data_IF_030473851198
#
_entry.id   IF_030473851198
#
_cell.length_a   1.000
_cell.length_b   1.000
_cell.length_c   1.000
_cell.angle_alpha   90.00
_cell.angle_beta   90.00
_cell.angle_gamma   90.00
#
_symmetry.space_group_name_H-M   'P 1'
#
loop_
_entity.id
_entity.type
_entity.pdbx_description
1 polymer ?
#
# COMPACT_ATOMS: atom_id res chain seq x y z
N UNK A 1 -52.42 52.10 32.93
CA UNK A 1 -51.23 51.20 33.64
C UNK A 1 -52.33 49.81 32.77
N UNK A 2 -52.59 49.85 31.61
CA UNK A 2 -53.62 48.52 31.93
C UNK A 2 -53.59 48.02 30.68
N UNK A 3 -52.85 48.55 29.37
CA UNK A 3 -52.49 47.95 27.95
C UNK A 3 -51.16 46.83 28.21
N UNK A 4 -50.47 47.53 28.66
CA UNK A 4 -49.02 46.68 28.94
C UNK A 4 -49.06 45.25 30.12
N UNK A 5 -50.31 45.30 30.07
CA UNK A 5 -50.11 43.88 31.58
C UNK A 5 -51.13 43.01 30.51
N UNK A 6 -52.34 43.45 29.55
CA UNK A 6 -52.87 42.65 28.73
C UNK A 6 -52.10 42.18 27.91
N UNK A 7 -50.87 42.90 26.96
CA UNK A 7 -49.99 42.52 26.43
C UNK A 7 -49.09 41.23 26.71
N UNK A 8 -49.31 41.36 27.79
CA UNK A 8 -48.36 40.56 28.97
C UNK A 8 -48.90 39.47 29.31
N UNK A 9 -50.38 39.31 29.07
CA UNK A 9 -50.99 38.19 29.44
C UNK A 9 -51.16 37.36 28.76
N UNK A 10 -50.99 38.11 26.96
CA UNK A 10 -51.37 37.53 25.48
C UNK A 10 -50.19 37.04 25.27
N UNK A 11 -49.16 37.67 25.30
CA UNK A 11 -47.40 36.71 24.56
C UNK A 11 -46.99 35.30 25.91
N UNK A 12 -47.39 35.84 26.89
CA UNK A 12 -47.27 34.53 27.56
C UNK A 12 -48.42 33.45 27.24
N UNK A 13 -49.53 33.67 27.39
CA UNK A 13 -50.97 32.57 26.41
C UNK A 13 -50.50 32.15 25.02
N UNK A 14 -49.89 33.00 24.41
CA UNK A 14 -49.30 32.80 22.73
C UNK A 14 -47.75 31.79 23.24
N UNK A 15 -47.06 32.20 24.03
CA UNK A 15 -45.70 31.42 24.56
C UNK A 15 -45.99 29.77 24.70
N UNK A 16 -47.44 29.94 25.76
CA UNK A 16 -47.65 28.34 26.29
C UNK A 16 -48.50 27.68 25.09
N UNK A 17 -49.18 28.55 24.65
CA UNK A 17 -50.04 27.78 23.13
C UNK A 17 -48.33 27.30 22.51
N UNK A 18 -47.80 27.65 22.08
CA UNK A 18 -46.69 27.17 21.53
C UNK A 18 -45.79 26.09 21.84
N UNK A 19 -45.33 26.23 23.28
CA UNK A 19 -44.69 25.61 23.68
C UNK A 19 -45.58 24.00 24.13
N UNK A 20 -47.03 24.13 23.93
CA UNK A 20 -48.18 23.28 24.12
C UNK A 20 -47.76 22.47 23.03
N UNK A 21 -47.93 23.52 21.72
CA UNK A 21 -47.69 22.65 20.25
C UNK A 21 -46.91 22.12 19.81
N UNK A 22 -45.49 22.79 19.91
CA UNK A 22 -44.13 21.65 20.05
C UNK A 22 -44.19 20.28 21.01
N UNK A 23 -44.64 20.56 22.14
CA UNK A 23 -44.27 19.40 22.84
C UNK A 23 -45.88 18.11 22.20
N UNK A 24 -46.73 18.39 21.97
CA UNK A 24 -47.98 17.53 21.40
C UNK A 24 -47.45 16.75 20.04
N UNK A 25 -47.06 17.94 19.34
CA UNK A 25 -46.15 17.09 18.12
C UNK A 25 -44.98 16.39 18.28
N UNK A 26 -44.09 16.98 19.40
CA UNK A 26 -42.81 16.04 19.44
C UNK A 26 -43.42 14.48 19.85
N UNK A 27 -44.25 14.46 20.85
CA UNK A 27 -45.13 13.43 21.35
C UNK A 27 -45.85 12.43 20.51
N UNK A 28 -46.18 13.16 19.76
CA UNK A 28 -47.02 12.36 18.38
C UNK A 28 -45.55 11.66 17.35
N UNK A 29 -44.75 12.22 17.54
CA UNK A 29 -43.88 11.64 16.79
C UNK A 29 -42.82 10.37 17.76
N UNK A 30 -42.96 10.75 18.82
CA UNK A 30 -42.35 9.80 19.44
C UNK A 30 -43.27 8.81 19.93
N UNK A 31 -44.37 8.90 19.80
CA UNK A 31 -45.64 7.80 19.54
C UNK A 31 -45.58 7.13 18.20
N UNK A 32 -45.47 7.56 17.25
CA UNK A 32 -45.32 7.23 16.10
C UNK A 32 -43.76 6.32 16.17
N UNK A 33 -43.08 6.57 15.90
CA UNK A 33 -41.41 5.94 16.35
C UNK A 33 -41.75 4.47 17.34
N UNK A 34 -42.42 4.84 18.41
CA UNK A 34 -42.38 3.62 19.58
C UNK A 34 -43.70 2.28 18.59
N UNK A 35 -44.97 2.91 18.12
CA UNK A 35 -45.48 1.88 17.28
C UNK A 35 -44.81 1.21 15.79
N UNK A 36 -44.01 1.78 15.33
CA UNK A 36 -43.09 1.35 14.44
C UNK A 36 -41.87 0.18 15.13
N UNK A 37 -41.67 1.13 15.78
CA UNK A 37 -40.13 -0.04 16.82
C UNK A 37 -41.37 -1.38 17.58
N UNK A 38 -42.50 -1.45 18.22
CA UNK A 38 -43.27 -2.71 18.40
C UNK A 38 -43.77 -3.25 17.18
N UNK A 39 -43.76 -3.18 16.16
CA UNK A 39 -44.14 -3.27 15.17
C UNK A 39 -43.34 -3.79 13.92
N UNK A 40 -41.80 -3.76 14.60
CA UNK A 40 -40.25 -4.06 14.07
C UNK A 40 -40.54 -5.42 14.37
N UNK A 41 -40.72 -6.48 15.59
CA UNK A 41 -40.81 -7.25 15.76
C UNK A 41 -41.24 -8.39 15.29
N UNK A 42 -40.37 -9.90 15.87
CA UNK A 42 -41.48 -11.08 15.11
C UNK A 42 -41.52 -11.96 13.60
N UNK A 43 -41.76 -12.55 12.80
CA UNK A 43 -41.52 -13.35 11.52
C UNK A 43 -42.70 -12.27 10.86
N UNK A 44 -42.44 -11.66 9.91
CA UNK A 44 -43.23 -11.04 8.55
C UNK A 44 -42.89 -11.41 6.94
N UNK A 45 -44.29 -10.69 6.55
CA UNK A 45 -44.20 -10.78 4.89
C UNK A 45 -42.88 -9.73 4.42
N UNK A 46 -42.55 -10.15 3.20
CA UNK A 46 -41.99 -8.90 2.62
C UNK A 46 -42.71 -7.81 2.13
N UNK A 47 -43.80 -8.09 2.12
CA UNK A 47 -44.56 -6.51 1.97
C UNK A 47 -44.72 -5.81 3.25
N UNK A 48 -44.83 -6.43 4.27
CA UNK A 48 -44.65 -5.64 5.54
C UNK A 48 -43.49 -5.07 6.51
N UNK A 49 -42.41 -5.83 5.96
CA UNK A 49 -41.01 -5.36 5.50
C UNK A 49 -40.95 -3.88 5.44
N UNK A 50 -41.33 -3.90 4.07
CA UNK A 50 -40.89 -2.86 2.95
C UNK A 50 -41.80 -1.74 3.56
N UNK A 51 -42.75 -1.63 3.99
CA UNK A 51 -43.68 -0.73 4.42
C UNK A 51 -43.34 0.09 5.79
N UNK A 52 -42.78 -1.17 6.59
CA UNK A 52 -42.06 -0.71 7.73
C UNK A 52 -40.52 -0.05 7.65
N UNK A 53 -39.83 -0.71 6.78
CA UNK A 53 -38.62 0.31 6.36
C UNK A 53 -38.66 1.66 5.87
N UNK A 54 -39.94 1.47 4.70
CA UNK A 54 -40.52 3.23 4.02
C UNK A 54 -40.64 3.89 5.20
N UNK A 55 -40.94 3.32 6.59
CA UNK A 55 -41.74 4.38 7.29
C UNK A 55 -40.34 5.37 7.69
N UNK A 56 -39.44 4.31 8.64
CA UNK A 56 -38.22 4.37 8.98
C UNK A 56 -37.24 5.61 8.14
N UNK A 57 -37.50 5.56 6.71
CA UNK A 57 -36.36 5.98 5.83
C UNK A 57 -37.72 7.56 5.97
N UNK A 58 -38.63 7.24 6.06
CA UNK A 58 -39.38 8.87 6.00
C UNK A 58 -39.21 9.45 6.89
N UNK A 59 -39.20 9.47 8.40
CA UNK A 59 -38.62 10.18 9.48
C UNK A 59 -37.07 10.47 9.29
N UNK A 60 -36.20 9.51 9.10
CA UNK A 60 -34.80 9.98 8.87
C UNK A 60 -34.92 10.96 8.10
N UNK A 61 -35.65 11.60 6.90
CA UNK A 61 -35.71 12.37 5.80
C UNK A 61 -36.33 13.84 6.16
N UNK A 62 -37.58 13.32 7.07
CA UNK A 62 -38.28 14.37 8.13
C UNK A 62 -37.06 14.99 9.22
N UNK A 63 -36.39 14.42 9.51
CA UNK A 63 -35.36 14.57 10.20
C UNK A 63 -34.58 15.45 9.91
N UNK A 64 -34.10 14.98 8.80
CA UNK A 64 -32.59 15.63 8.13
C UNK A 64 -33.63 17.00 7.32
N UNK A 65 -34.49 17.23 7.17
CA UNK A 65 -35.46 18.81 6.44
C UNK A 65 -35.33 18.88 7.57
N UNK A 66 -35.95 18.72 8.54
CA UNK A 66 -36.23 19.85 10.29
C UNK A 66 -35.08 19.77 11.14
N UNK A 67 -33.70 19.75 10.47
CA UNK A 67 -32.50 19.94 11.03
C UNK A 67 -32.32 19.54 12.79
N UNK A 68 -33.43 17.91 12.71
CA UNK A 68 -33.24 17.53 14.16
C UNK A 68 -32.92 16.25 14.35
N UNK A 69 -31.09 16.47 14.62
CA UNK A 69 -30.77 14.84 14.23
C UNK A 69 -30.88 14.03 15.85
N UNK A 70 -32.21 14.18 16.66
CA UNK A 70 -32.14 13.11 17.79
C UNK A 70 -33.59 12.23 16.42
N UNK A 71 -33.96 12.80 15.91
CA UNK A 71 -35.44 12.37 14.93
C UNK A 71 -34.20 11.07 14.31
N UNK A 72 -33.26 11.62 13.50
CA UNK A 72 -32.58 11.00 12.60
C UNK A 72 -31.73 9.85 13.90
N UNK A 73 -31.24 10.20 15.24
CA UNK A 73 -30.63 9.13 15.57
C UNK A 73 -31.58 7.68 15.80
N UNK A 74 -32.76 8.25 16.76
CA UNK A 74 -33.98 7.33 16.82
C UNK A 74 -34.41 6.54 15.87
N UNK A 75 -34.36 6.82 14.49
CA UNK A 75 -34.80 6.16 13.38
C UNK A 75 -33.64 5.56 12.91
N UNK A 76 -32.59 5.90 13.28
CA UNK A 76 -31.00 4.63 12.73
C UNK A 76 -31.27 3.54 13.81
N UNK A 77 -31.61 3.91 15.05
CA UNK A 77 -31.56 2.64 15.88
C UNK A 77 -32.89 1.98 15.68
N UNK A 78 -34.01 2.55 15.44
CA UNK A 78 -34.95 1.38 14.79
C UNK A 78 -34.49 1.22 13.23
N UNK A 79 -33.63 1.24 12.09
CA UNK A 79 -32.74 0.56 11.71
C UNK A 79 -32.23 -0.62 11.81
N UNK A 80 -31.35 -0.17 12.90
CA UNK A 80 -30.78 -1.28 13.55
C UNK A 80 -30.80 -2.33 13.89
N UNK A 81 -32.06 -2.17 14.78
CA UNK A 81 -33.29 -3.34 14.85
C UNK A 81 -33.70 -3.68 13.61
N UNK A 82 -34.23 -3.32 13.35
CA UNK A 82 -34.47 -3.92 12.04
C UNK A 82 -33.92 -4.87 10.96
N UNK A 83 -32.71 -4.48 10.95
CA UNK A 83 -31.19 -5.02 10.07
C UNK A 83 -31.26 -6.53 11.05
N UNK A 84 -30.91 -6.22 12.76
CA UNK A 84 -30.51 -7.61 13.06
C UNK A 84 -31.55 -8.31 13.26
N UNK A 85 -32.76 -8.36 12.75
CA UNK A 85 -33.82 -8.83 12.96
C UNK A 85 -34.27 -9.64 11.11
N UNK A 86 -32.69 -9.43 10.87
CA UNK A 86 -32.94 -9.83 8.81
C UNK A 86 -34.25 -9.23 8.29
N UNK A 87 -34.53 -7.93 8.84
CA UNK A 87 -35.41 -7.05 7.61
C UNK A 87 -34.68 -6.59 7.02
N UNK A 88 -34.45 -7.39 5.49
CA UNK A 88 -33.53 -6.21 4.64
C UNK A 88 -34.31 -6.35 2.91
N UNK A 89 -34.32 -5.29 2.23
CA UNK A 89 -35.05 -5.49 1.21
C UNK A 89 -33.69 -5.48 -0.28
N UNK A 90 -33.67 -5.87 -1.18
CA UNK A 90 -32.66 -6.26 -1.90
C UNK A 90 -32.21 -5.28 -2.68
N UNK A 91 -32.20 -3.77 -2.26
CA UNK A 91 -31.70 -2.17 -3.09
C UNK A 91 -31.13 -1.64 -1.00
N UNK A 92 -31.38 -2.57 -0.32
CA UNK A 92 -31.29 -1.45 0.99
C UNK A 92 -29.78 -1.40 1.25
N UNK A 93 -28.62 -1.82 0.67
CA UNK A 93 -27.22 -1.11 0.86
C UNK A 93 -26.91 0.43 0.18
N UNK A 94 -27.86 0.58 -0.79
CA UNK A 94 -27.79 1.26 -1.69
C UNK A 94 -28.40 2.50 -1.58
N UNK A 95 -29.73 2.35 -0.55
CA UNK A 95 -30.89 2.77 0.26
C UNK A 95 -29.74 3.74 1.19
N UNK A 96 -29.22 3.08 2.01
CA UNK A 96 -28.70 3.67 3.43
C UNK A 96 -27.58 4.44 2.53
N UNK A 97 -26.89 3.71 1.99
CA UNK A 97 -25.30 4.76 1.16
C UNK A 97 -26.31 6.06 0.80
N UNK A 98 -27.07 5.87 -0.21
CA UNK A 98 -27.72 7.33 -0.51
C UNK A 98 -27.76 8.69 0.81
N UNK A 99 -28.75 8.07 1.72
CA UNK A 99 -28.53 8.78 2.64
C UNK A 99 -27.33 9.09 3.81
N UNK A 100 -26.80 8.60 3.86
CA UNK A 100 -24.94 8.74 4.47
C UNK A 100 -24.44 9.51 3.70
N UNK A 101 -24.72 9.54 2.54
CA UNK A 101 -23.73 10.88 1.75
C UNK A 101 -24.66 12.03 1.60
N UNK A 102 -25.79 11.81 1.29
CA UNK A 102 -26.77 12.92 1.19
C UNK A 102 -26.51 13.88 2.92
N UNK A 103 -26.35 12.97 3.99
CA UNK A 103 -26.10 13.55 5.45
C UNK A 103 -24.71 14.13 5.29
N UNK A 104 -23.88 13.46 4.69
CA UNK A 104 -22.50 13.96 4.49
C UNK A 104 -22.46 15.49 3.89
N UNK A 105 -23.22 15.78 2.86
CA UNK A 105 -23.21 16.66 1.95
C UNK A 105 -23.99 17.64 2.08
N UNK A 106 -24.80 17.42 3.17
CA UNK A 106 -25.53 18.31 3.87
C UNK A 106 -24.78 18.76 5.21
N UNK A 107 -23.16 18.57 5.21
CA UNK A 107 -22.69 19.14 6.50
C UNK A 107 -23.32 18.21 8.19
N UNK A 108 -24.17 17.17 7.78
CA UNK A 108 -25.19 16.73 9.16
C UNK A 108 -24.37 15.46 9.25
N UNK A 109 -22.63 15.80 10.59
CA UNK A 109 -21.94 14.34 10.20
C UNK A 109 -22.78 13.68 11.74
N UNK A 110 -23.16 14.45 12.52
CA UNK A 110 -23.54 13.16 13.48
C UNK A 110 -24.84 11.95 13.04
N UNK A 111 -25.68 12.61 12.63
CA UNK A 111 -26.67 11.75 11.57
C UNK A 111 -26.56 11.06 10.79
N UNK A 112 -24.86 11.41 9.58
CA UNK A 112 -24.69 10.94 8.67
C UNK A 112 -23.23 9.24 9.87
N UNK A 113 -23.18 9.90 10.95
CA UNK A 113 -22.48 8.45 11.73
C UNK A 113 -23.63 7.85 12.03
N UNK A 114 -24.38 8.39 12.68
CA UNK A 114 -25.98 7.86 13.33
C UNK A 114 -26.23 6.12 12.60
N UNK A 115 -26.59 7.18 11.23
CA UNK A 115 -26.84 5.96 9.93
C UNK A 115 -25.78 4.77 9.53
N UNK A 116 -24.59 5.11 9.29
CA UNK A 116 -23.33 4.65 9.18
C UNK A 116 -23.46 3.31 10.16
N UNK A 117 -23.49 3.42 11.23
CA UNK A 117 -23.64 2.37 12.28
C UNK A 117 -24.55 1.18 12.11
N UNK A 118 -25.52 1.62 11.30
CA UNK A 118 -26.26 0.71 10.63
C UNK A 118 -26.20 -0.74 9.88
N UNK A 119 -24.96 -0.01 9.16
CA UNK A 119 -24.36 -1.41 8.14
C UNK A 119 -23.79 -2.31 9.00
N UNK A 120 -23.51 -2.40 10.23
CA UNK A 120 -22.87 -3.50 11.20
C UNK A 120 -23.73 -4.63 11.17
N UNK A 121 -25.18 -4.01 11.60
CA UNK A 121 -26.39 -5.29 11.66
C UNK A 121 -26.68 -5.79 10.49
N UNK A 122 -26.61 -4.99 9.29
CA UNK A 122 -27.02 -5.25 8.42
C UNK A 122 -25.49 -6.62 7.79
N UNK A 123 -24.80 -6.43 8.21
CA UNK A 123 -23.59 -6.98 7.44
C UNK A 123 -23.43 -8.62 7.98
N UNK A 124 -24.22 -8.73 9.11
CA UNK A 124 -24.24 -9.98 9.72
C UNK A 124 -25.96 -10.68 9.00
N UNK A 125 -26.76 -9.66 8.60
CA UNK A 125 -27.91 -10.61 7.61
C UNK A 125 -27.75 -10.49 6.05
N UNK A 126 -26.72 -9.69 5.81
CA UNK A 126 -27.01 -9.73 4.37
C UNK A 126 -26.53 -11.22 3.66
N UNK A 127 -27.54 -11.57 2.75
CA UNK A 127 -26.66 -12.65 2.18
C UNK A 127 -25.61 -12.59 0.49
N UNK A 128 -24.78 -13.25 0.63
CA UNK A 128 -23.44 -13.26 -0.12
C UNK A 128 -23.80 -12.89 -1.28
N UNK A 129 -24.74 -13.21 -1.90
CA UNK A 129 -24.99 -11.81 -3.31
C UNK A 129 -24.94 -10.51 -3.32
N UNK A 130 -25.45 -9.56 -2.17
CA UNK A 130 -25.00 -8.35 -2.24
C UNK A 130 -23.86 -7.79 -1.77
N UNK A 131 -22.65 -8.71 -1.04
CA UNK A 131 -21.23 -7.96 -0.95
C UNK A 131 -20.91 -7.32 -2.14
N UNK A 132 -20.86 -7.70 -3.28
CA UNK A 132 -20.00 -6.53 -4.08
C UNK A 132 -20.92 -5.32 -4.37
N UNK A 133 -21.95 -5.16 -3.90
CA UNK A 133 -23.18 -4.05 -3.78
C UNK A 133 -22.27 -3.45 -2.60
N UNK A 134 -22.27 -3.96 -1.21
CA UNK A 134 -21.52 -2.86 0.15
C UNK A 134 -20.40 -2.87 -0.43
N UNK A 135 -19.44 -3.96 -1.37
CA UNK A 135 -18.03 -2.57 -1.44
C UNK A 135 -18.07 -1.62 -2.09
N UNK A 136 -19.12 -1.32 -3.30
CA UNK A 136 -19.23 -0.71 -4.09
C UNK A 136 -19.66 0.79 -3.24
N UNK A 137 -20.77 0.77 -1.80
CA UNK A 137 -21.26 1.35 -1.50
C UNK A 137 -20.07 2.09 -0.52
N UNK A 138 -19.36 1.36 0.06
CA UNK A 138 -18.70 1.85 0.85
C UNK A 138 -17.05 2.82 0.21
N UNK A 139 -16.73 2.65 -1.06
CA UNK A 139 -16.21 3.21 -1.96
C UNK A 139 -16.57 4.09 -1.98
N UNK A 140 -17.88 4.30 -2.47
CA UNK A 140 -18.39 5.87 -2.76
C UNK A 140 -18.65 6.60 -1.24
N UNK A 141 -19.03 5.88 -0.42
CA UNK A 141 -19.16 6.93 0.86
C UNK A 141 -17.49 7.18 1.40
N UNK A 142 -16.69 6.45 1.48
CA UNK A 142 -15.22 6.80 1.38
C UNK A 142 -14.93 7.94 0.86
N UNK A 143 -15.31 8.16 -0.71
CA UNK A 143 -14.60 8.87 -1.59
C UNK A 143 -15.27 10.23 -1.32
N UNK A 144 -17.12 9.79 -0.94
CA UNK A 144 -17.72 11.26 -0.79
C UNK A 144 -17.07 11.66 0.51
N UNK A 145 -16.85 10.75 1.66
CA UNK A 145 -16.41 11.53 2.98
C UNK A 145 -15.16 12.47 2.65
N UNK A 146 -14.40 11.81 2.28
CA UNK A 146 -12.99 11.96 1.80
C UNK A 146 -13.14 13.66 0.86
N UNK A 147 -14.04 14.11 0.29
CA UNK A 147 -14.27 15.31 -0.28
C UNK A 147 -14.65 16.11 0.54
N UNK A 148 -15.73 15.66 1.16
CA UNK A 148 -16.18 16.10 2.86
C UNK A 148 -14.94 16.51 3.53
N UNK A 149 -13.69 16.33 3.73
CA UNK A 149 -12.73 16.16 4.55
C UNK A 149 -13.00 15.93 6.19
N UNK A 150 -14.19 14.53 5.99
CA UNK A 150 -14.50 14.11 6.98
C UNK A 150 -14.38 12.87 7.06
N UNK A 151 -12.94 12.63 7.75
CA UNK A 151 -11.77 11.50 7.89
C UNK A 151 -12.16 10.16 8.61
N UNK A 152 -12.98 10.30 10.00
CA UNK A 152 -13.81 10.09 10.72
C UNK A 152 -14.68 8.68 9.43
N UNK A 153 -15.25 9.19 9.22
CA UNK A 153 -16.00 7.78 8.30
C UNK A 153 -15.03 7.01 7.49
N UNK A 154 -13.77 7.59 6.71
CA UNK A 154 -13.07 6.46 6.28
C UNK A 154 -12.13 5.64 7.18
N UNK A 155 -12.52 6.08 8.21
CA UNK A 155 -12.13 4.77 9.47
C UNK A 155 -13.23 3.96 10.05
N UNK A 156 -13.92 4.84 9.93
CA UNK A 156 -15.08 3.60 10.20
C UNK A 156 -15.50 2.49 8.98
N UNK A 157 -15.37 2.64 7.41
CA UNK A 157 -15.35 2.39 6.81
C UNK A 157 -14.20 1.19 6.91
N UNK A 158 -13.11 1.35 7.22
CA UNK A 158 -12.17 0.50 7.29
C UNK A 158 -12.54 -0.76 8.73
N UNK A 159 -12.98 -0.47 9.79
CA UNK A 159 -13.37 -0.90 10.79
C UNK A 159 -14.44 -1.90 9.91
N UNK A 160 -15.33 -1.80 9.78
CA UNK A 160 -16.37 -2.71 8.98
C UNK A 160 -15.80 -3.36 7.81
N UNK A 161 -15.05 -3.16 6.71
CA UNK A 161 -13.85 -4.16 6.50
C UNK A 161 -13.24 -5.00 7.09
N UNK A 162 -12.82 -4.51 8.31
CA UNK A 162 -11.63 -5.43 9.55
C UNK A 162 -12.45 -6.49 9.57
N UNK A 163 -13.70 -5.87 9.83
CA UNK A 163 -15.03 -6.80 11.04
C UNK A 163 -15.46 -8.08 9.58
N UNK A 164 -15.51 -7.90 8.73
CA UNK A 164 -15.86 -8.47 7.63
C UNK A 164 -14.94 -10.09 7.09
N UNK A 165 -13.65 -9.10 7.21
CA UNK A 165 -11.92 -10.12 6.96
C UNK A 165 -12.35 -11.15 8.12
N UNK A 166 -12.16 -10.23 9.31
CA UNK A 166 -11.89 -11.16 10.82
C UNK A 166 -13.60 -12.54 10.79
N UNK A 167 -14.57 -11.87 10.61
CA UNK A 167 -15.56 -12.63 10.51
C UNK A 167 -15.70 -14.09 9.55
N UNK A 168 -14.73 -15.08 10.08
CA UNK A 168 -14.46 -16.22 9.41
C UNK A 168 -16.20 -17.10 8.64
N UNK A 169 -17.48 -16.78 9.40
CA UNK A 169 -18.61 -17.35 8.63
C UNK A 169 -18.69 -16.57 7.57
N UNK A 170 -18.82 -15.28 7.57
CA UNK A 170 -18.81 -14.33 6.61
C UNK A 170 -18.25 -14.45 5.44
N UNK A 171 -17.08 -14.71 5.42
CA UNK A 171 -15.58 -15.07 4.29
C UNK A 171 -16.27 -16.58 3.90
N UNK A 172 -15.96 -17.54 4.74
CA UNK A 172 -16.48 -19.10 4.66
C UNK A 172 -17.19 -19.01 3.25
N UNK A 173 -18.36 -18.27 3.24
CA UNK A 173 -19.58 -18.48 2.13
C UNK A 173 -19.42 -18.21 0.81
N UNK A 174 -17.82 -17.34 0.31
CA UNK A 174 -18.00 -16.95 -1.20
C UNK A 174 -16.51 -16.67 -1.07
N UNK A 175 -15.93 -17.49 -1.72
CA UNK A 175 -14.33 -17.01 -2.41
C UNK A 175 -14.34 -15.63 -3.18
N UNK A 176 -15.69 -15.23 -4.01
CA UNK A 176 -15.53 -14.22 -4.61
C UNK A 176 -15.43 -12.76 -3.82
N UNK A 177 -16.07 -13.07 -2.39
CA UNK A 177 -15.80 -11.71 -1.33
C UNK A 177 -14.82 -11.16 -1.00
N UNK A 178 -13.79 -11.53 -1.42
CA UNK A 178 -11.93 -11.15 -0.77
C UNK A 178 -12.01 -10.17 -2.04
N UNK A 179 -12.40 -10.28 -3.37
CA UNK A 179 -11.91 -9.77 -4.25
C UNK A 179 -12.78 -7.74 -4.60
N UNK A 180 -14.00 -8.35 -4.01
CA UNK A 180 -14.38 -7.24 -3.17
C UNK A 180 -14.04 -6.49 -1.96
N UNK A 181 -13.62 -7.31 -1.36
CA UNK A 181 -13.01 -6.55 0.02
C UNK A 181 -11.86 -5.80 -0.51
N UNK A 182 -10.85 -6.35 -1.31
CA UNK A 182 -9.65 -5.78 -1.78
C UNK A 182 -10.13 -4.52 -2.41
N UNK A 183 -10.85 -4.51 -3.66
CA UNK A 183 -11.53 -3.28 -4.27
C UNK A 183 -11.51 -2.26 -3.24
N UNK A 184 -12.50 -2.71 -2.07
CA UNK A 184 -12.79 -1.33 -0.77
C UNK A 184 -11.45 -1.13 0.14
N UNK A 185 -10.53 -1.65 -0.05
CA UNK A 185 -8.71 -1.35 0.70
C UNK A 185 -7.94 -0.61 -0.47
N UNK A 186 -8.20 -1.39 -1.47
CA UNK A 186 -6.90 -0.65 -2.27
C UNK A 186 -7.47 0.90 -2.27
N UNK A 187 -9.00 1.24 -2.29
CA UNK A 187 -9.54 2.78 -2.03
C UNK A 187 -9.23 3.19 -0.44
N UNK A 188 -9.35 2.71 0.00
CA UNK A 188 -9.31 3.15 1.40
C UNK A 188 -7.62 3.40 1.69
N UNK A 189 -6.98 2.83 1.21
CA UNK A 189 -5.20 2.70 1.15
C UNK A 189 -4.69 4.08 0.60
N UNK A 190 -5.43 4.14 -0.57
CA UNK A 190 -4.97 5.04 -1.48
C UNK A 190 -5.44 6.16 -0.61
N UNK A 191 -6.44 6.55 -0.28
CA UNK A 191 -6.98 8.06 0.65
C UNK A 191 -6.40 7.82 1.58
N UNK A 192 -5.73 6.75 2.46
CA UNK A 192 -4.93 7.32 3.62
C UNK A 192 -3.59 8.05 3.26
N UNK A 193 -3.17 7.39 2.29
CA UNK A 193 -1.58 7.73 1.42
C UNK A 193 -1.58 9.02 0.69
N UNK A 194 -2.98 9.46 0.60
CA UNK A 194 -3.20 11.09 -0.11
C UNK A 194 -3.15 11.86 0.62
N UNK A 195 -3.89 11.58 2.10
CA UNK A 195 -3.94 12.38 3.18
C UNK A 195 -2.61 12.46 4.00
N UNK A 196 -1.81 11.42 4.09
CA UNK A 196 -0.49 10.99 4.85
C UNK A 196 -0.71 10.81 6.17
N UNK A 197 -2.30 9.68 6.30
CA UNK A 197 -3.12 8.71 7.69
C UNK A 197 -2.13 7.76 7.61
N UNK A 198 -0.68 7.80 8.24
CA UNK A 198 -0.28 6.93 8.01
C UNK A 198 -0.63 5.88 8.98
N UNK A 199 -1.07 6.19 10.30
CA UNK A 199 -1.86 5.17 11.23
C UNK A 199 -2.68 4.43 10.54
N UNK A 200 -3.94 4.92 9.65
CA UNK A 200 -4.70 4.27 8.78
C UNK A 200 -4.01 3.11 8.32
N UNK A 201 -3.72 3.45 7.33
CA UNK A 201 -2.60 2.81 6.74
C UNK A 201 -1.74 1.92 7.32
N UNK A 202 -1.23 1.50 7.99
CA UNK A 202 -0.65 0.63 9.34
C UNK A 202 -1.86 -0.32 9.30
N UNK A 203 -2.70 0.45 9.89
CA UNK A 203 -3.62 -0.42 10.20
C UNK A 203 -4.31 -1.60 9.15
N UNK A 204 -4.61 -1.13 8.01
CA UNK A 204 -5.14 -1.67 7.19
C UNK A 204 -3.81 -2.83 6.89
N UNK A 205 -2.60 -2.05 6.48
CA UNK A 205 -1.56 -3.37 6.70
C UNK A 205 -1.66 -4.42 7.76
N UNK A 206 -1.63 -3.76 8.70
CA UNK A 206 -1.55 -5.16 9.71
C UNK A 206 -2.64 -5.84 9.76
N UNK A 207 -4.02 -5.44 9.45
CA UNK A 207 -5.41 -6.42 9.46
C UNK A 207 -5.25 -7.00 8.09
N UNK A 208 -4.70 -6.69 7.20
CA UNK A 208 -4.61 -7.32 5.72
C UNK A 208 -3.85 -8.36 6.06
N UNK A 209 -2.43 -8.39 6.60
CA UNK A 209 -1.07 -9.31 6.78
C UNK A 209 -1.69 -10.09 7.67
N UNK A 210 -2.48 -9.98 8.71
CA UNK A 210 -3.14 -11.13 9.52
C UNK A 210 -3.99 -12.50 8.91
N UNK A 211 -4.77 -11.92 7.82
CA UNK A 211 -5.40 -12.69 7.26
C UNK A 211 -5.12 -13.38 5.79
N UNK A 212 -4.00 -12.93 5.21
CA UNK A 212 -3.33 -12.88 4.27
C UNK A 212 -3.00 -14.42 3.63
N UNK A 213 -2.51 -15.04 4.41
CA UNK A 213 -2.65 -16.73 4.38
C UNK A 213 -3.90 -17.60 4.36
N UNK A 214 -4.84 -16.85 5.24
CA UNK A 214 -6.00 -17.61 4.57
C UNK A 214 -6.91 -18.31 3.86
N UNK A 215 -6.34 -17.06 2.94
CA UNK A 215 -6.89 -17.56 1.03
C UNK A 215 -5.71 -18.39 0.63
N UNK A 216 -6.33 -19.47 -0.17
CA UNK A 216 -5.40 -20.58 -0.49
C UNK A 216 -5.60 -19.98 -2.34
N UNK A 217 -6.32 -19.44 -3.15
CA UNK A 217 -6.84 -19.05 -4.22
C UNK A 217 -5.61 -18.18 -4.89
N UNK A 218 -4.93 -18.73 -5.98
CA UNK A 218 -3.92 -18.10 -6.43
C UNK A 218 -4.15 -16.60 -7.18
N UNK A 219 -5.81 -16.38 -8.03
CA UNK A 219 -6.06 -15.61 -8.07
C UNK A 219 -6.30 -14.13 -6.84
N UNK A 220 -6.44 -14.96 -6.28
CA UNK A 220 -6.14 -13.60 -4.84
C UNK A 220 -5.64 -13.02 -4.38
N UNK A 221 -3.66 -14.08 -4.59
CA UNK A 221 -2.78 -13.51 -4.53
C UNK A 221 -2.27 -12.37 -5.20
N UNK A 222 -2.49 -12.70 -6.74
CA UNK A 222 -2.39 -11.95 -7.90
C UNK A 222 -2.74 -10.64 -7.68
N UNK A 223 -4.44 -10.34 -7.45
CA UNK A 223 -5.00 -9.33 -7.00
C UNK A 223 -4.71 -8.16 -5.77
N UNK A 224 -4.14 -9.24 -4.79
CA UNK A 224 -3.33 -8.38 -3.86
C UNK A 224 -2.12 -7.65 -3.87
N UNK A 225 -1.58 -8.58 -4.88
CA UNK A 225 -0.08 -7.57 -5.68
C UNK A 225 -0.47 -6.53 -6.24
N UNK A 226 -1.34 -6.66 -6.96
CA UNK A 226 -2.14 -5.16 -8.15
C UNK A 226 -2.21 -4.26 -7.08
N UNK A 227 -2.67 -4.87 -5.66
CA UNK A 227 -3.36 -3.40 -4.44
C UNK A 227 -2.36 -3.03 -4.05
N UNK A 228 -1.10 -3.77 -3.88
CA UNK A 228 0.27 -3.59 -3.75
C UNK A 228 1.34 -2.47 -4.53
N UNK A 229 1.16 -2.69 -5.30
CA UNK A 229 1.51 -2.07 -6.95
C UNK A 229 1.27 -0.65 -7.05
N UNK A 230 -0.48 -0.73 -6.81
CA UNK A 230 -1.15 0.87 -7.15
C UNK A 230 -0.93 1.35 -5.38
N UNK A 231 -0.92 0.63 -4.35
CA UNK A 231 -0.35 1.98 -3.18
C UNK A 231 1.39 2.08 -3.39
N UNK A 232 2.11 1.53 -4.12
CA UNK A 232 3.87 1.43 -4.11
C UNK A 232 3.85 2.93 -4.84
N UNK A 233 2.84 3.07 -6.14
CA UNK A 233 2.97 4.30 -6.96
C UNK A 233 2.38 5.37 -6.07
N UNK A 234 1.80 5.92 -5.12
CA UNK A 234 1.24 6.70 -4.10
C UNK A 234 2.65 6.31 -2.88
N UNK A 235 3.06 5.55 -2.46
CA UNK A 235 4.17 5.50 -1.32
C UNK A 235 5.43 6.29 -2.13
N UNK A 236 5.74 6.09 -3.26
CA UNK A 236 7.00 7.05 -4.27
C UNK A 236 6.50 7.93 -3.94
N UNK A 237 5.62 8.82 -4.53
CA UNK A 237 5.13 9.99 -4.55
C UNK A 237 4.95 10.67 -3.28
N UNK A 238 4.78 10.07 -2.15
CA UNK A 238 4.82 10.49 -0.92
C UNK A 238 6.37 10.42 0.06
N UNK A 239 7.14 9.56 -0.50
CA UNK A 239 8.18 9.18 0.28
C UNK A 239 8.38 8.75 1.28
N UNK A 240 7.59 7.88 1.80
CA UNK A 240 7.27 7.33 2.80
C UNK A 240 8.42 5.92 2.80
N UNK A 241 9.59 6.27 3.19
CA UNK A 241 9.68 4.40 3.97
C UNK A 241 9.46 3.68 4.33
N UNK A 242 8.59 3.84 5.22
CA UNK A 242 8.00 3.06 6.59
C UNK A 242 6.57 2.42 5.93
N UNK A 243 6.16 2.85 4.93
CA UNK A 243 4.97 2.17 4.10
C UNK A 243 5.44 1.50 2.95
N UNK A 244 6.35 2.00 2.43
CA UNK A 244 7.10 0.64 1.58
C UNK A 244 7.45 -0.30 2.25
N UNK A 245 8.30 -0.75 3.45
CA UNK A 245 8.59 -1.43 4.56
C UNK A 245 7.62 -2.37 5.18
N UNK A 246 6.32 -1.95 5.14
CA UNK A 246 5.05 -2.96 5.48
C UNK A 246 4.74 -3.58 4.24
N UNK A 247 4.44 -3.12 3.20
CA UNK A 247 3.91 -3.82 2.33
C UNK A 247 5.58 -4.98 1.80
N UNK A 248 6.57 -4.67 1.91
CA UNK A 248 7.88 -5.41 1.31
C UNK A 248 7.71 -6.21 2.22
N UNK A 249 7.15 -6.18 3.71
CA UNK A 249 7.01 -7.41 4.46
C UNK A 249 5.69 -8.08 4.21
N UNK A 250 4.60 -7.81 3.95
CA UNK A 250 3.75 -8.27 3.09
C UNK A 250 4.00 -9.63 2.41
N UNK A 251 4.70 -9.02 0.99
CA UNK A 251 4.94 -9.78 0.17
C UNK A 251 6.04 -10.28 -0.08
N UNK A 252 7.14 -10.56 1.22
CA UNK A 252 7.97 -11.60 1.91
C UNK A 252 7.43 -12.56 2.34
N UNK A 253 6.17 -11.95 3.44
CA UNK A 253 5.24 -13.27 3.99
C UNK A 253 4.46 -14.12 2.90
N UNK A 254 4.02 -13.54 2.17
CA UNK A 254 3.77 -14.81 0.86
C UNK A 254 4.83 -15.20 0.35
N UNK A 255 5.66 -14.90 -0.40
CA UNK A 255 7.14 -15.14 -1.05
C UNK A 255 7.83 -16.85 0.01
N UNK A 256 7.82 -16.75 1.42
CA UNK A 256 8.27 -17.70 2.41
C UNK A 256 6.76 -18.02 2.35
N UNK A 257 5.42 -18.11 1.92
CA UNK A 257 4.75 -19.77 2.14
C UNK A 257 4.31 -19.68 0.95
N UNK A 258 5.58 -19.64 -0.10
CA UNK A 258 5.24 -20.65 -1.44
C UNK A 258 3.78 -20.00 -1.96
N UNK A 259 3.34 -19.09 -1.70
CA UNK A 259 2.03 -18.40 -2.38
C UNK A 259 2.21 -17.38 -3.70
N UNK A 260 3.69 -17.20 -3.71
CA UNK A 260 3.92 -16.22 -4.66
C UNK A 260 4.25 -17.47 -5.99
N UNK A 261 3.46 -17.75 -7.70
CA UNK A 261 4.05 -18.33 -8.58
C UNK A 261 5.44 -17.14 -9.16
N UNK A 262 6.12 -17.80 -9.93
CA UNK A 262 6.89 -17.29 -10.71
C UNK A 262 6.60 -16.25 -11.57
N UNK A 263 5.62 -16.15 -12.28
CA UNK A 263 4.82 -15.30 -13.11
C UNK A 263 4.38 -14.14 -11.99
N UNK A 264 3.82 -14.05 -10.54
CA UNK A 264 3.89 -13.09 -9.73
C UNK A 264 5.02 -12.16 -9.53
N UNK A 265 6.28 -13.13 -9.45
CA UNK A 265 7.29 -12.65 -8.74
C UNK A 265 7.64 -11.53 -10.04
N UNK A 266 8.16 -12.00 -11.74
CA UNK A 266 7.90 -11.46 -12.82
C UNK A 266 7.46 -10.68 -12.87
N UNK A 267 5.97 -10.40 -12.60
CA UNK A 267 5.13 -9.21 -12.42
C UNK A 267 5.25 -8.12 -11.81
N UNK A 268 6.05 -8.56 -10.39
CA UNK A 268 6.39 -8.04 -9.10
C UNK A 268 7.90 -7.12 -9.72
N UNK A 269 8.42 -7.92 -10.30
CA UNK A 269 9.58 -7.25 -10.77
C UNK A 269 9.45 -6.31 -11.57
N UNK A 270 8.30 -6.46 -12.72
CA UNK A 270 8.41 -5.55 -13.77
C UNK A 270 7.45 -4.41 -13.87
N UNK A 271 6.68 -4.21 -12.24
CA UNK A 271 5.81 -3.42 -11.75
C UNK A 271 7.02 -2.06 -10.76
N UNK A 272 7.20 -2.80 -10.02
CA UNK A 272 8.12 -2.54 -8.95
C UNK A 272 9.28 -1.83 -9.13
N UNK A 273 10.44 -2.15 -10.54
CA UNK A 273 11.38 -1.56 -10.80
C UNK A 273 10.85 -0.23 -11.62
N UNK A 274 9.79 -0.06 -12.32
CA UNK A 274 9.49 0.84 -12.95
C UNK A 274 8.95 2.05 -11.64
N UNK A 275 8.66 1.98 -10.39
CA UNK A 275 8.34 2.56 -9.25
C UNK A 275 9.72 3.52 -8.66
N UNK A 276 10.62 2.30 -8.85
CA UNK A 276 11.99 2.53 -8.73
C UNK A 276 12.79 3.86 -9.51
N UNK A 277 12.26 3.39 -10.69
CA UNK A 277 12.79 4.57 -11.88
C UNK A 277 12.17 5.74 -12.16
N UNK A 278 11.14 5.82 -11.01
CA UNK A 278 10.24 7.06 -10.60
C UNK A 278 11.03 7.89 -9.35
N UNK A 279 11.21 7.15 -8.52
CA UNK A 279 11.66 7.32 -7.22
C UNK A 279 12.68 7.70 -7.08
N UNK A 280 13.56 7.01 -8.21
CA UNK A 280 15.02 7.72 -8.44
C UNK A 280 15.46 9.05 -9.36
N UNK A 281 13.97 9.78 -9.78
CA UNK A 281 14.01 11.08 -10.23
C UNK A 281 14.03 11.90 -9.16
N UNK A 282 13.77 11.88 -8.08
CA UNK A 282 14.06 12.86 -6.47
C UNK A 282 15.41 12.36 -5.70
N UNK A 283 16.91 13.20 -5.61
CA UNK A 283 18.13 12.73 -5.19
C UNK A 283 17.58 11.80 -3.55
N UNK A 284 16.56 12.57 -2.33
CA UNK A 284 16.78 12.69 -0.98
C UNK A 284 15.47 11.28 -1.52
N UNK A 285 15.09 10.90 -2.09
CA UNK A 285 14.16 9.90 -1.77
C UNK A 285 14.22 8.75 -2.33
N UNK A 286 14.45 7.72 -1.07
CA UNK A 286 15.11 6.68 -0.01
C UNK A 286 14.48 5.38 -0.91
N UNK A 287 13.09 5.94 -1.47
CA UNK A 287 12.58 4.42 -1.81
C UNK A 287 13.01 3.77 -2.89
N UNK A 288 13.51 4.64 -3.98
CA UNK A 288 14.76 3.46 -5.03
C UNK A 288 15.55 2.80 -4.40
N UNK A 289 16.34 2.68 -3.43
CA UNK A 289 17.26 2.13 -2.93
C UNK A 289 16.49 1.32 -2.00
N UNK A 290 15.73 1.52 -1.54
CA UNK A 290 14.88 0.51 -0.94
C UNK A 290 13.87 -0.90 -1.69
N UNK A 291 13.02 -0.12 -2.62
CA UNK A 291 12.64 -1.22 -3.75
C UNK A 291 13.75 -1.93 -4.63
N UNK A 292 15.28 -1.87 -5.14
CA UNK A 292 15.79 -2.03 -5.64
C UNK A 292 16.60 -3.53 -4.76
N UNK A 293 16.51 -3.30 -3.50
CA UNK A 293 17.26 -3.97 -2.48
C UNK A 293 16.27 -4.75 -2.00
N UNK A 294 14.89 -4.56 -2.03
CA UNK A 294 13.92 -5.72 -1.66
C UNK A 294 13.91 -6.92 -3.09
N UNK A 295 13.83 -6.60 -4.27
CA UNK A 295 14.08 -7.19 -5.85
C UNK A 295 14.89 -7.87 -5.74
N UNK A 296 16.45 -7.66 -5.06
CA UNK A 296 17.88 -8.30 -5.16
C UNK A 296 17.63 -9.48 -4.61
N UNK A 297 16.62 -9.13 -2.99
CA UNK A 297 16.59 -10.44 -1.92
C UNK A 297 15.76 -11.09 -2.37
N UNK A 298 14.62 -11.20 -3.32
CA UNK A 298 13.73 -11.64 -3.52
C UNK A 298 14.36 -13.27 -4.69
N UNK A 299 15.71 -12.23 -5.65
CA UNK A 299 16.44 -13.24 -6.54
C UNK A 299 17.52 -14.27 -5.54
N UNK A 300 17.83 -13.39 -4.31
CA UNK A 300 18.82 -14.21 -3.62
C UNK A 300 17.91 -15.87 -2.90
N UNK A 301 16.48 -15.20 -2.62
CA UNK A 301 16.16 -16.10 -1.58
C UNK A 301 15.10 -17.12 -3.24
N UNK A 302 15.35 -16.75 -3.62
CA UNK A 302 13.99 -18.18 -4.74
C UNK A 302 15.53 -18.91 -5.55
N UNK A 303 17.28 -18.19 -5.60
CA UNK A 303 18.20 -19.07 -5.78
C UNK A 303 17.98 -19.51 -7.84
N UNK A 304 16.87 -18.40 -8.11
CA UNK A 304 17.03 -18.86 -10.03
C UNK A 304 17.62 -17.77 -10.59
N UNK A 305 18.58 -18.39 -11.70
CA UNK A 305 19.37 -17.68 -12.81
C UNK A 305 18.31 -16.60 -13.62
N UNK A 306 17.78 -17.26 -13.88
CA UNK A 306 16.49 -16.25 -15.18
C UNK A 306 15.52 -14.80 -14.11
N UNK A 307 15.55 -15.04 -13.34
CA UNK A 307 15.17 -13.99 -12.01
C UNK A 307 16.15 -13.13 -12.01
N UNK A 308 17.24 -13.57 -11.42
CA UNK A 308 18.96 -12.80 -11.37
C UNK A 308 18.83 -12.14 -12.31
N UNK A 309 18.74 -12.59 -13.39
CA UNK A 309 19.28 -12.07 -15.16
C UNK A 309 18.00 -10.51 -15.35
N UNK A 310 16.97 -11.02 -15.13
CA UNK A 310 15.97 -10.21 -14.79
C UNK A 310 15.76 -8.88 -13.77
N UNK A 311 16.36 -9.04 -12.26
CA UNK A 311 16.42 -7.80 -11.94
C UNK A 311 17.49 -7.07 -11.96
N UNK A 312 18.67 -7.74 -11.67
CA UNK A 312 19.76 -6.89 -12.26
C UNK A 312 19.94 -5.92 -13.86
N UNK A 313 19.05 -6.94 -14.62
CA UNK A 313 18.74 -5.82 -15.75
C UNK A 313 18.02 -4.73 -15.71
N UNK A 314 16.80 -4.84 -14.96
CA UNK A 314 15.84 -3.98 -14.47
C UNK A 314 16.84 -2.93 -13.48
N UNK A 315 17.44 -3.30 -12.40
CA UNK A 315 18.30 -2.59 -11.69
C UNK A 315 19.04 -1.68 -12.36
N UNK A 316 19.87 -2.02 -13.14
CA UNK A 316 20.32 -1.30 -14.39
C UNK A 316 19.96 -0.15 -15.12
N UNK A 317 19.35 -0.62 -15.07
CA UNK A 317 17.95 0.37 -16.17
C UNK A 317 17.55 1.61 -15.41
N UNK A 318 17.32 1.46 -14.13
CA UNK A 318 17.27 2.68 -13.06
C UNK A 318 17.92 3.26 -12.66
N UNK A 319 19.24 2.45 -12.43
CA UNK A 319 20.76 2.87 -12.40
C UNK A 319 21.08 4.29 -13.61
N UNK A 320 21.05 3.63 -14.69
CA UNK A 320 21.16 4.04 -15.78
C UNK A 320 20.48 5.75 -15.98
N UNK A 321 19.08 5.31 -15.31
CA UNK A 321 18.25 6.87 -15.28
C UNK A 321 18.24 7.23 -14.74
N UNK A 322 18.99 7.17 -13.43
CA UNK A 322 19.77 7.81 -11.93
C UNK A 322 20.66 9.20 -12.95
N UNK A 323 21.55 8.38 -13.52
CA UNK A 323 22.79 8.90 -13.84
C UNK A 323 22.60 9.96 -15.52
N UNK A 324 21.22 9.50 -16.02
CA UNK A 324 21.19 10.16 -16.88
C UNK A 324 20.03 11.23 -16.48
N UNK A 325 19.79 11.67 -15.04
CA UNK A 325 19.19 12.64 -14.65
C UNK A 325 20.47 13.62 -13.54
N UNK A 326 21.13 13.35 -13.24
CA UNK A 326 22.10 13.81 -12.06
C UNK A 326 23.28 13.21 -12.45
N UNK A 327 24.19 14.21 -11.61
CA UNK A 327 25.79 13.61 -12.11
C UNK A 327 25.83 12.62 -11.01
N UNK A 328 26.90 11.45 -11.84
CA UNK A 328 27.09 10.32 -11.40
C UNK A 328 27.31 10.17 -9.68
N UNK A 329 27.87 11.21 -8.92
CA UNK A 329 27.98 11.07 -7.44
C UNK A 329 26.51 11.35 -6.70
N UNK A 330 25.77 12.05 -7.44
CA UNK A 330 24.06 11.94 -6.96
C UNK A 330 23.77 10.87 -7.06
N UNK A 331 23.70 10.06 -8.01
CA UNK A 331 23.26 9.05 -8.79
C UNK A 331 23.44 7.85 -7.66
N UNK A 332 24.77 8.14 -7.07
CA UNK A 332 25.57 6.88 -6.93
C UNK A 332 24.58 5.88 -5.56
N UNK A 333 24.06 6.60 -4.75
CA UNK A 333 23.23 5.52 -3.86
C UNK A 333 22.41 4.86 -4.47
N UNK A 334 21.49 4.68 -5.61
CA UNK A 334 21.25 3.43 -6.39
C UNK A 334 21.58 2.80 -6.96
N UNK A 335 23.12 2.58 -7.33
CA UNK A 335 24.20 2.07 -7.43
C UNK A 335 24.44 0.95 -6.16
N UNK A 336 24.40 1.05 -4.94
CA UNK A 336 24.70 0.43 -4.25
C UNK A 336 24.08 -0.68 -3.74
N UNK A 337 22.61 -0.96 -4.05
CA UNK A 337 21.92 -1.97 -3.73
C UNK A 337 22.79 -3.53 -4.98
N UNK A 338 22.93 -3.02 -6.00
CA UNK A 338 23.39 -3.72 -7.33
C UNK A 338 25.02 -4.18 -6.78
N UNK A 339 25.63 -3.01 -6.18
CA UNK A 339 27.30 -3.59 -5.98
C UNK A 339 27.29 -4.15 -4.47
N UNK A 340 26.44 -3.94 -3.84
CA UNK A 340 26.51 -4.71 -2.45
C UNK A 340 25.90 -6.38 -2.60
N UNK A 341 24.66 -6.53 -3.77
CA UNK A 341 24.36 -7.98 -4.23
C UNK A 341 25.99 -8.47 -4.48
N UNK A 342 26.50 -8.20 -5.48
CA UNK A 342 27.80 -8.94 -6.20
C UNK A 342 28.94 -8.58 -5.15
N UNK A 343 29.25 -7.77 -4.07
CA UNK A 343 30.27 -8.23 -3.28
C UNK A 343 29.57 -9.23 -2.48
N UNK A 344 28.05 -9.24 -1.76
CA UNK A 344 27.98 -10.70 -0.74
C UNK A 344 28.36 -11.94 -1.33
N UNK A 345 27.61 -11.89 -2.90
CA UNK A 345 28.30 -13.41 -3.78
C UNK A 345 29.66 -13.29 -3.71
N UNK A 346 30.27 -12.20 -4.20
CA UNK A 346 31.63 -12.68 -4.20
C UNK A 346 32.70 -12.98 -2.68
N UNK A 347 31.96 -12.64 -1.90
CA UNK A 347 32.90 -13.31 -0.40
C UNK A 347 32.34 -14.53 -0.27
N UNK A 348 31.19 -14.58 -0.05
CA UNK A 348 30.25 -16.22 -0.29
C UNK A 348 31.35 -17.10 -1.18
N UNK A 349 31.59 -16.99 -2.21
CA UNK A 349 32.35 -17.40 -3.05
C UNK A 349 33.69 -17.83 -2.79
N UNK A 350 33.97 -16.86 -2.43
CA UNK A 350 35.71 -16.90 -1.90
C UNK A 350 35.55 -17.89 -0.52
N UNK A 351 34.27 -17.66 0.46
CA UNK A 351 34.56 -18.68 1.56
C UNK A 351 33.95 -19.59 1.23
N UNK A 352 33.16 -20.58 0.09
CA UNK A 352 32.35 -21.38 0.12
C UNK A 352 32.69 -21.83 -1.41
N UNK A 353 33.54 -21.69 -2.39
CA UNK A 353 33.62 -21.89 -3.46
C UNK A 353 34.08 -23.02 -4.12
N UNK A 354 34.82 -23.98 -2.90
CA UNK A 354 35.14 -25.66 -3.26
C UNK A 354 33.27 -26.39 -3.42
N UNK A 355 32.52 -25.61 -2.43
CA UNK A 355 31.01 -26.15 -2.49
C UNK A 355 29.99 -25.55 -3.46
N UNK A 356 30.78 -24.77 -4.31
CA UNK A 356 29.78 -24.03 -5.61
C UNK A 356 29.27 -24.65 -6.49
N UNK A 357 28.54 -24.97 -6.95
CA UNK A 357 27.54 -25.52 -8.04
C UNK A 357 28.05 -24.71 -9.29
N UNK A 358 28.48 -23.37 -9.34
CA UNK A 358 28.47 -22.23 -10.29
C UNK A 358 27.87 -21.37 -10.36
N UNK A 359 26.49 -21.24 -9.55
CA UNK A 359 25.43 -20.61 -9.50
C UNK A 359 26.12 -19.30 -9.42
N UNK A 360 26.48 -19.14 -8.10
CA UNK A 360 27.18 -17.72 -7.84
C UNK A 360 27.79 -17.09 -8.46
N UNK A 361 28.63 -18.21 -9.50
CA UNK A 361 29.58 -17.61 -10.20
C UNK A 361 29.21 -16.57 -11.38
N UNK A 362 27.96 -17.38 -11.88
CA UNK A 362 27.16 -16.93 -13.10
C UNK A 362 26.50 -15.68 -12.75
N UNK A 363 25.81 -15.57 -11.55
CA UNK A 363 24.78 -14.63 -10.91
C UNK A 363 26.31 -13.26 -11.19
N UNK A 364 27.45 -13.55 -10.10
CA UNK A 364 28.55 -12.32 -10.15
C UNK A 364 28.75 -12.31 -11.00
N UNK A 365 28.86 -13.20 -12.35
CA UNK A 365 29.63 -12.12 -13.95
C UNK A 365 28.63 -11.75 -14.65
N UNK A 366 27.37 -11.91 -14.14
CA UNK A 366 26.45 -10.88 -14.69
C UNK A 366 26.50 -9.71 -14.54
N UNK A 367 26.13 -9.34 -12.70
CA UNK A 367 26.65 -8.15 -12.26
C UNK A 367 27.82 -7.52 -12.30
N UNK A 368 28.64 -7.97 -12.27
CA UNK A 368 29.78 -7.39 -13.05
C UNK A 368 30.13 -6.81 -14.19
N UNK A 369 29.52 -7.26 -15.20
CA UNK A 369 29.03 -7.57 -16.49
C UNK A 369 28.76 -6.02 -16.72
N UNK A 370 26.95 -5.80 -16.25
CA UNK A 370 26.67 -4.46 -16.31
C UNK A 370 26.76 -3.65 -15.31
N UNK A 371 27.84 -4.30 -14.05
CA UNK A 371 28.28 -2.72 -13.62
C UNK A 371 29.62 -2.04 -14.67
N UNK A 372 30.63 -2.64 -15.20
CA UNK A 372 31.05 -2.49 -16.51
C UNK A 372 30.76 -1.29 -17.06
N UNK A 373 29.41 -2.44 -17.89
CA UNK A 373 28.60 -1.53 -18.92
C UNK A 373 28.06 -0.01 -18.36
N UNK A 374 27.45 0.20 -16.90
CA UNK A 374 27.49 1.17 -16.31
C UNK A 374 28.58 2.09 -16.01
N UNK A 375 29.89 2.07 -15.62
CA UNK A 375 30.94 2.37 -15.85
C UNK A 375 31.01 3.25 -17.41
N UNK A 376 31.18 2.54 -17.61
CA UNK A 376 31.38 2.66 -19.18
C UNK A 376 30.21 3.97 -19.72
N UNK A 377 29.00 3.55 -19.33
CA UNK A 377 27.79 5.13 -19.77
C UNK A 377 28.22 5.98 -18.75
N UNK A 378 28.62 6.21 -17.76
CA UNK A 378 28.96 7.38 -16.93
C UNK A 378 30.47 7.89 -17.54
N UNK A 379 31.28 7.14 -18.00
CA UNK A 379 32.28 8.00 -18.29
C UNK A 379 32.15 8.80 -20.24
N UNK A 380 31.07 8.08 -21.02
CA UNK A 380 30.54 8.21 -21.63
C UNK A 380 29.96 9.59 -22.08
N UNK A 381 28.93 9.97 -20.64
CA UNK A 381 28.44 10.87 -19.93
C UNK A 381 28.91 12.45 -19.85
N UNK A 382 30.44 12.35 -19.23
CA UNK A 382 31.21 12.84 -18.96
C UNK A 382 32.81 12.53 -19.64
N UNK A 383 33.01 13.04 -20.39
CA UNK A 383 34.59 12.95 -21.34
C UNK A 383 35.70 13.22 -20.70
N UNK A 384 35.95 13.87 -19.51
CA UNK A 384 36.71 14.09 -18.83
C UNK A 384 37.04 13.12 -18.02
N UNK A 385 35.97 12.24 -17.35
CA UNK A 385 36.35 10.82 -16.53
C UNK A 385 36.25 9.55 -17.24
N UNK A 386 37.93 9.21 -16.89
CA UNK A 386 38.01 7.50 -17.50
C UNK A 386 37.06 6.77 -16.70
N UNK A 387 37.29 5.22 -17.38
CA UNK A 387 36.35 4.00 -17.17
C UNK A 387 36.83 3.87 -15.47
N UNK A 388 38.60 3.73 -15.35
CA UNK A 388 38.80 3.10 -14.16
C UNK A 388 38.81 4.08 -13.02
N UNK A 389 38.81 5.49 -13.45
CA UNK A 389 38.70 6.88 -12.68
C UNK A 389 36.93 6.32 -11.82
N UNK A 390 35.95 6.23 -12.86
CA UNK A 390 34.50 6.23 -12.23
C UNK A 390 34.47 4.66 -11.08
N UNK A 391 35.38 3.51 -11.51
CA UNK A 391 35.56 2.38 -10.20
C UNK A 391 36.10 3.03 -9.05
N UNK A 392 37.01 4.01 -9.17
CA UNK A 392 37.76 4.42 -8.01
C UNK A 392 36.68 5.60 -7.35
N UNK A 393 36.03 6.23 -8.03
CA UNK A 393 34.79 7.04 -7.55
C UNK A 393 33.75 6.46 -6.84
N UNK A 394 33.42 5.23 -6.79
CA UNK A 394 32.53 4.19 -6.86
C UNK A 394 33.00 3.98 -5.38
N UNK A 395 34.08 3.53 -5.30
CA UNK A 395 34.95 2.90 -3.67
C UNK A 395 34.84 4.23 -3.13
N UNK A 396 35.45 5.33 -3.40
CA UNK A 396 35.65 6.18 -2.64
C UNK A 396 33.80 6.68 -1.82
N UNK A 397 32.82 6.61 -2.38
CA UNK A 397 32.03 7.31 -2.16
C UNK A 397 31.08 6.22 -1.28
N UNK A 398 31.41 4.89 -1.63
CA UNK A 398 31.08 3.81 -1.01
C UNK A 398 31.21 3.63 0.74
N UNK A 399 32.41 3.95 0.85
CA UNK A 399 33.35 4.16 2.00
C UNK A 399 33.20 5.17 2.59
N UNK A 400 32.02 5.86 2.38
CA UNK A 400 31.89 7.04 2.89
C UNK A 400 30.56 6.96 3.54
N UNK A 401 29.50 5.93 2.69
CA UNK A 401 27.95 6.09 3.73
C UNK A 401 28.45 5.35 4.88
N UNK A 402 27.75 5.33 6.17
CA UNK A 402 27.91 5.52 7.66
C UNK A 402 27.61 3.10 7.47
N UNK A 403 26.21 3.23 6.98
CA UNK A 403 26.01 2.10 7.06
C UNK A 403 27.23 0.80 6.29
N UNK A 404 28.19 1.11 5.82
CA UNK A 404 29.15 0.43 5.53
C UNK A 404 30.25 0.45 5.85
N UNK A 405 30.52 1.40 6.89
CA UNK A 405 31.97 2.00 7.41
C UNK A 405 32.62 0.59 8.41
N UNK A 406 31.98 -0.43 9.20
CA UNK A 406 33.09 -1.68 8.83
C UNK A 406 33.30 -2.84 8.16
N UNK A 407 32.81 -2.28 6.84
CA UNK A 407 33.20 -3.27 5.57
C UNK A 407 34.09 -3.06 4.53
N UNK A 408 35.17 -2.04 4.58
CA UNK A 408 36.04 -1.30 3.95
C UNK A 408 36.86 -2.24 3.19
N UNK A 409 37.44 -3.56 3.85
CA UNK A 409 38.29 -4.83 3.16
C UNK A 409 37.10 -5.18 2.12
N UNK A 410 36.46 -5.52 2.28
CA UNK A 410 35.73 -6.63 1.59
C UNK A 410 34.89 -5.17 0.18
N UNK A 411 34.46 -4.32 0.71
CA UNK A 411 34.46 -3.37 -0.57
C UNK A 411 35.42 -3.08 -1.12
N UNK A 412 36.95 -2.70 -0.69
CA UNK A 412 38.03 -2.52 -1.89
C UNK A 412 38.01 -4.11 -2.42
N UNK A 413 38.10 -5.05 -1.90
CA UNK A 413 38.04 -6.42 -2.98
C UNK A 413 37.46 -6.70 -3.90
N UNK A 414 36.07 -6.02 -3.90
CA UNK A 414 34.93 -6.39 -4.77
C UNK A 414 35.51 -5.21 -5.89
N UNK A 415 35.72 -4.39 -5.31
CA UNK A 415 35.80 -3.33 -6.62
C UNK A 415 37.55 -3.44 -7.29
N UNK A 416 38.06 -3.98 -6.68
CA UNK A 416 39.31 -5.17 -7.41
C UNK A 416 38.86 -5.41 -7.95
N UNK A 417 37.68 -6.64 -8.15
CA UNK A 417 37.14 -8.03 -8.59
C UNK A 417 36.79 -7.14 -9.81
N UNK A 418 36.15 -5.83 -9.54
CA UNK A 418 35.19 -5.26 -10.69
C UNK A 418 36.62 -5.00 -11.70
N UNK A 419 37.93 -4.00 -11.17
CA UNK A 419 38.66 -3.57 -12.00
C UNK A 419 39.01 -4.67 -12.41
N UNK A 420 39.27 -5.81 -11.89
CA UNK A 420 40.37 -6.83 -12.83
C UNK A 420 39.21 -7.45 -14.00
N UNK A 421 38.06 -7.63 -13.73
CA UNK A 421 37.00 -7.88 -14.96
C UNK A 421 37.12 -6.75 -15.99
N UNK A 422 37.21 -5.46 -15.63
CA UNK A 422 37.14 -4.64 -16.81
C UNK A 422 38.50 -4.35 -17.61
N UNK A 423 39.27 -4.65 -16.71
CA UNK A 423 40.79 -4.65 -17.45
C UNK A 423 41.38 -5.74 -18.63
N UNK A 424 40.12 -6.94 -18.17
CA UNK A 424 40.47 -8.27 -19.35
C UNK A 424 39.52 -7.98 -20.18
N UNK A 425 38.27 -7.29 -19.71
CA UNK A 425 37.40 -7.53 -21.34
C UNK A 425 37.35 -5.84 -21.79
N UNK A 426 38.09 -5.17 -21.89
CA UNK A 426 38.49 -3.64 -22.37
C UNK A 426 40.40 -3.50 -22.38
N UNK A 427 41.21 -4.32 -22.46
CA UNK A 427 42.43 -4.31 -22.32
C UNK A 427 42.91 -3.47 -23.18
N UNK A 428 42.59 -3.09 -24.34
CA UNK A 428 42.96 -2.10 -25.12
C UNK A 428 42.96 -0.44 -24.24
N UNK A 429 42.31 -0.23 -24.05
CA UNK A 429 41.58 0.84 -22.73
C UNK A 429 42.53 1.01 -21.33
N UNK A 430 42.33 -0.21 -21.00
CA UNK A 430 43.15 -0.55 -19.82
C UNK A 430 44.20 -0.17 -19.62
N UNK A 431 45.09 -0.63 -20.69
CA UNK A 431 46.68 -0.74 -21.11
C UNK A 431 47.21 1.06 -21.34
N UNK A 432 45.87 2.17 -22.09
CA UNK A 432 46.44 3.45 -22.19
C UNK A 432 46.09 4.19 -20.38
N UNK A 433 45.13 3.70 -19.95
CA UNK A 433 44.89 4.39 -18.37
C UNK A 433 45.79 3.55 -17.27
N UNK A 434 46.90 2.56 -17.43
CA UNK A 434 47.11 1.51 -16.36
C UNK A 434 48.74 2.42 -15.66
N UNK A 435 48.93 3.59 -15.70
CA UNK A 435 49.86 4.15 -15.37
C UNK A 435 48.77 5.14 -14.43
N UNK A 436 47.74 5.32 -14.53
CA UNK A 436 46.76 6.08 -13.35
C UNK A 436 46.22 5.56 -12.03
N UNK A 437 45.83 3.86 -12.45
CA UNK A 437 44.87 3.44 -11.72
C UNK A 437 46.07 2.53 -10.63
N UNK A 438 47.11 2.76 -10.55
CA UNK A 438 48.07 2.12 -9.26
C UNK A 438 47.27 1.86 -8.15
N UNK A 439 46.92 2.75 -7.25
CA UNK A 439 46.19 3.00 -6.55
C UNK A 439 44.68 2.03 -6.43
N UNK A 440 44.05 1.42 -6.87
CA UNK A 440 43.01 0.73 -6.74
C UNK A 440 43.37 -1.27 -6.74
N UNK A 441 45.20 -0.96 -6.98
CA UNK A 441 45.59 -2.48 -6.81
C UNK A 441 46.34 -1.96 -5.31
N UNK A 442 46.65 -1.09 -4.67
CA UNK A 442 47.22 -0.53 -3.60
C UNK A 442 46.31 -0.40 -2.44
N UNK A 443 46.04 -1.29 -1.11
CA UNK A 443 46.82 -2.53 -0.93
C UNK A 443 46.42 -3.24 -1.85
N UNK A 444 46.71 -4.45 -1.91
CA UNK A 444 46.08 -5.65 -2.88
C UNK A 444 45.18 -6.35 -1.99
N UNK A 445 44.22 -6.14 -2.11
CA UNK A 445 42.98 -7.42 -1.16
C UNK A 445 42.70 -8.31 -1.59
N UNK A 446 42.52 -8.34 -3.51
CA UNK A 446 42.48 -9.67 -3.70
C UNK A 446 43.48 -10.21 -4.80
N UNK A 447 43.58 -11.47 -3.59
CA UNK A 447 44.73 -12.38 -4.03
C UNK A 447 44.53 -13.21 -5.32
N UNK A 448 45.90 -13.66 -6.07
CA UNK A 448 45.81 -14.25 -6.97
C UNK A 448 45.21 -16.04 -7.01
N UNK A 449 45.12 -16.13 -6.19
CA UNK A 449 44.73 -17.78 -5.83
C UNK A 449 43.22 -17.17 -5.64
N UNK A 450 42.66 -16.21 -5.17
CA UNK A 450 40.86 -15.63 -5.43
C UNK A 450 40.96 -15.49 -6.51
N UNK A 451 41.38 -15.19 -7.25
CA UNK A 451 41.18 -14.86 -8.65
C UNK A 451 41.33 -16.18 -9.40
N UNK A 452 41.68 -17.03 -9.30
CA UNK A 452 41.80 -18.35 -10.11
C UNK A 452 40.65 -19.27 -9.47
N UNK A 453 39.81 -18.47 -8.67
CA UNK A 453 38.70 -19.12 -8.54
C UNK A 453 37.25 -18.90 -9.52
N UNK A 454 37.87 -17.68 -10.04
CA UNK A 454 36.73 -17.05 -10.90
C UNK A 454 36.28 -17.68 -12.48
N UNK A 455 36.00 -18.36 -12.91
CA UNK A 455 36.29 -19.07 -14.72
C UNK A 455 36.26 -17.48 -15.40
N UNK A 456 35.37 -16.71 -15.73
CA UNK A 456 35.18 -15.21 -15.88
C UNK A 456 36.46 -14.43 -15.50
N UNK A 457 37.64 -14.43 -14.70
CA UNK A 457 39.20 -14.10 -14.47
C UNK A 457 39.95 -15.23 -14.99
N UNK A 458 39.77 -16.17 -15.52
CA UNK A 458 40.91 -17.49 -15.80
C UNK A 458 41.32 -16.72 -17.50
N UNK A 459 42.91 -17.28 -17.56
CA UNK A 459 42.93 -16.44 -19.12
C UNK A 459 43.21 -17.98 -19.72
N UNK A 460 42.31 -18.04 -20.84
CA UNK A 460 42.61 -19.36 -21.68
C UNK A 460 43.76 -19.03 -22.77
#
# INVERSE_FOLDING_TARGET
MSAVWIVGLLCSVFAVCLIALFYIRFMRLERRIERVAAALSGKKTKRQVSRSLSKVYGFINEGMSRENDIIVYKAAELLKTAYAEGMLRSDEPIRLMGIVVKAIQAGRYNAAAALLNTFRPMLLQLPAQQFPVIAEQFVLIAVVAFRARQHFFISRIADYVFFILQNKSLVKANASHIFDILRVLKVLGLLALRRKDFSLFREICKCWRENLLTYEEHEVTQAVLQVWTAWLHRIVKVENQDMFDLMAEGTWQLFRAGRLTDEDIKYLVLEWHKQAGIACLNPYNPLAVGILRFLLQLAEAKAELSLWTLIIRQTAQVIKTAIAQRSFRDAFCVFVPLLDAGRKLFIMEIKFGEYSDGFRQQVLFQILKECVMLVAYVARQDYTILQGECIRQLRAWWLEIPEYSGRRKTISKFCQLLFAYWTKTHHRQAKKEGTANGFLLEPQFLTEQEKELFFFLKSY
#
